data_IF_934443694048
#
_entry.id   IF_934443694048
#
_cell.length_a   1.000
_cell.length_b   1.000
_cell.length_c   1.000
_cell.angle_alpha   90.00
_cell.angle_beta   90.00
_cell.angle_gamma   90.00
#
_symmetry.space_group_name_H-M   'P 1'
#
loop_
_entity.id
_entity.type
_entity.pdbx_description
1 polymer ?
#
# COMPACT_ATOMS: atom_id res chain seq x y z
N UNK A 1 14.22 -33.13 11.63
CA UNK A 1 12.61 -32.64 10.89
C UNK A 1 12.97 -31.46 9.98
N UNK A 2 12.72 -32.36 8.66
CA UNK A 2 13.27 -31.22 7.51
C UNK A 2 11.79 -30.81 7.09
N UNK A 3 11.71 -29.12 6.95
CA UNK A 3 11.34 -28.45 6.43
C UNK A 3 9.95 -28.80 5.34
N UNK A 4 8.76 -28.41 4.97
CA UNK A 4 7.66 -27.98 4.33
C UNK A 4 6.46 -28.90 4.28
N UNK A 5 5.94 -28.26 5.48
CA UNK A 5 4.26 -28.17 5.77
C UNK A 5 3.89 -26.96 4.50
N UNK A 6 3.26 -27.12 3.67
CA UNK A 6 2.83 -25.92 2.66
C UNK A 6 1.83 -25.26 3.43
N UNK A 7 0.99 -25.70 4.52
CA UNK A 7 -0.07 -24.80 5.17
C UNK A 7 0.45 -24.14 6.45
N UNK A 8 1.71 -24.42 7.04
CA UNK A 8 2.50 -23.54 7.89
C UNK A 8 3.35 -22.42 7.13
N UNK A 9 3.55 -23.09 6.10
CA UNK A 9 4.51 -22.08 5.24
C UNK A 9 3.23 -20.79 4.63
N UNK A 10 2.19 -20.90 4.20
CA UNK A 10 0.81 -20.21 4.11
C UNK A 10 0.38 -19.51 4.78
N UNK A 11 -0.21 -20.09 6.39
CA UNK A 11 -0.13 -18.89 7.53
C UNK A 11 0.73 -18.18 7.56
N UNK A 12 2.05 -18.84 7.88
CA UNK A 12 3.44 -17.77 8.56
C UNK A 12 3.50 -16.30 7.34
N UNK A 13 3.43 -16.68 5.94
CA UNK A 13 3.05 -15.25 4.99
C UNK A 13 2.18 -14.70 4.99
N UNK A 14 1.02 -15.04 5.30
CA UNK A 14 -0.27 -14.26 5.32
C UNK A 14 -0.05 -13.83 6.97
N UNK A 15 0.82 -14.13 7.88
CA UNK A 15 0.58 -12.97 8.96
C UNK A 15 1.38 -12.09 8.47
N UNK A 16 2.37 -12.19 7.71
CA UNK A 16 3.90 -11.35 7.22
C UNK A 16 3.22 -9.96 6.62
N UNK A 17 2.01 -10.88 5.48
CA UNK A 17 1.66 -9.84 4.50
C UNK A 17 0.83 -8.89 5.66
N UNK A 18 0.21 -9.14 6.80
CA UNK A 18 -0.58 -8.48 7.54
C UNK A 18 0.06 -7.23 8.66
N UNK A 19 1.31 -7.67 8.73
CA UNK A 19 1.97 -7.21 9.92
C UNK A 19 2.56 -6.11 8.39
N UNK A 20 3.59 -6.32 7.25
CA UNK A 20 3.24 -5.33 6.31
C UNK A 20 2.73 -4.24 6.03
N UNK A 21 1.28 -4.57 5.94
CA UNK A 21 0.09 -4.22 5.88
C UNK A 21 -0.28 -3.02 6.68
N UNK A 22 -0.37 -3.65 8.26
CA UNK A 22 -0.55 -2.52 9.15
C UNK A 22 0.76 -1.67 9.35
N UNK A 23 1.94 -1.80 9.19
CA UNK A 23 2.76 -0.34 9.06
C UNK A 23 2.36 0.82 8.04
N UNK A 24 1.01 0.54 7.17
CA UNK A 24 1.06 1.74 6.58
C UNK A 24 -0.10 2.61 7.07
N UNK A 25 0.67 4.08 7.36
CA UNK A 25 0.09 5.28 8.05
C UNK A 25 -0.84 5.60 7.26
N UNK A 26 -1.50 5.12 6.53
CA UNK A 26 -2.29 5.78 5.41
C UNK A 26 -2.18 6.96 4.78
N UNK A 27 -0.87 7.87 4.84
CA UNK A 27 -0.11 8.41 4.13
C UNK A 27 -0.96 9.55 3.09
N UNK A 28 -1.25 8.85 2.11
CA UNK A 28 -2.03 9.53 1.16
C UNK A 28 -0.60 9.03 -0.08
N UNK A 29 0.23 9.48 0.19
CA UNK A 29 1.84 9.61 -0.42
C UNK A 29 1.45 8.26 -1.78
N UNK A 30 1.61 6.83 -1.46
CA UNK A 30 1.29 5.79 -2.54
C UNK A 30 0.50 6.02 -3.37
N UNK A 31 -1.08 6.51 -3.14
CA UNK A 31 -2.28 6.60 -3.98
C UNK A 31 -2.32 8.22 -4.54
N UNK A 32 -0.87 8.64 -4.53
CA UNK A 32 -1.26 10.08 -5.25
C UNK A 32 -1.61 11.62 -4.67
N UNK A 33 -1.56 11.79 -3.62
CA UNK A 33 -2.26 12.45 -2.70
C UNK A 33 -1.59 13.75 -2.79
N UNK A 34 -0.74 14.07 -3.53
CA UNK A 34 0.33 15.44 -3.79
C UNK A 34 0.54 15.29 -4.89
N UNK A 35 -0.51 14.76 -5.77
CA UNK A 35 -0.58 14.95 -7.59
C UNK A 35 -1.46 14.57 -8.05
N UNK A 36 -2.17 13.95 -8.52
CA UNK A 36 -3.24 13.26 -8.81
C UNK A 36 -3.57 11.43 -8.33
N UNK A 37 -4.35 11.96 -7.25
CA UNK A 37 -5.16 11.20 -6.49
C UNK A 37 -5.77 9.76 -6.74
N UNK A 38 -5.73 8.52 -6.46
CA UNK A 38 -6.45 7.15 -6.97
C UNK A 38 -7.70 8.02 -7.14
N UNK A 39 -9.14 7.41 -7.93
CA UNK A 39 -10.38 7.97 -7.34
C UNK A 39 -10.78 7.35 -6.27
N UNK A 40 -10.51 6.14 -5.47
CA UNK A 40 -10.74 5.88 -4.25
C UNK A 40 -9.96 6.46 -3.38
N UNK A 41 -9.07 7.69 -3.17
CA UNK A 41 -8.63 8.02 -2.14
C UNK A 41 -9.58 8.82 -1.46
N UNK A 42 -10.01 8.80 -0.27
CA UNK A 42 -10.66 10.24 0.54
C UNK A 42 -9.98 10.51 1.13
N UNK A 43 -10.45 12.00 1.81
CA UNK A 43 -9.85 12.09 3.18
C UNK A 43 -10.79 12.43 4.35
N UNK A 44 -10.91 12.24 5.70
CA UNK A 44 -11.44 12.42 6.36
C UNK A 44 -11.54 13.94 7.19
N UNK A 45 -12.28 14.38 8.10
CA UNK A 45 -12.71 15.57 8.37
C UNK A 45 -11.47 15.96 9.83
N UNK A 46 -10.42 15.30 9.72
CA UNK A 46 -9.34 15.08 10.48
C UNK A 46 -8.20 15.40 9.68
N UNK A 47 -8.44 15.47 8.53
CA UNK A 47 -7.42 15.26 7.20
C UNK A 47 -6.59 14.58 7.15
N UNK A 48 -6.90 13.14 8.02
CA UNK A 48 -6.29 11.38 7.22
C UNK A 48 -6.85 11.00 6.21
N UNK A 49 -5.85 10.41 5.31
CA UNK A 49 -5.89 10.10 4.18
C UNK A 49 -6.58 8.51 4.61
N UNK A 50 -7.30 8.12 3.83
CA UNK A 50 -7.85 6.43 3.24
C UNK A 50 -8.32 6.25 1.92
N UNK A 51 -8.03 4.89 1.92
CA UNK A 51 -8.26 4.20 0.93
C UNK A 51 -9.83 3.37 0.96
N UNK A 52 -11.34 4.04 0.24
CA UNK A 52 -12.35 3.24 0.29
C UNK A 52 -12.72 2.23 0.25
N UNK A 53 -11.71 1.63 -0.60
CA UNK A 53 -11.75 -0.17 -0.93
C UNK A 53 -10.45 -0.90 -0.46
N UNK A 54 -9.88 -0.02 0.51
CA UNK A 54 -8.24 -1.10 0.37
C UNK A 54 -8.23 -2.19 1.09
N UNK A 55 -9.23 -3.10 1.27
CA UNK A 55 -9.19 -4.52 1.12
C UNK A 55 -9.28 -5.17 0.21
N UNK A 56 -9.42 -4.68 -1.24
CA UNK A 56 -9.72 -5.03 -2.46
C UNK A 56 -8.87 -4.11 -2.87
N UNK A 57 -7.90 -3.53 -2.75
CA UNK A 57 -7.14 -2.60 -3.28
C UNK A 57 -6.13 -3.21 -4.44
N UNK A 58 -5.77 -4.30 -4.63
CA UNK A 58 -4.45 -4.41 -5.40
C UNK A 58 -4.90 -5.02 -6.66
N UNK A 59 -4.42 -4.57 -7.90
CA UNK A 59 -4.51 -4.25 -8.64
C UNK A 59 -4.67 -2.90 -9.84
N UNK A 60 -5.32 -3.10 -10.73
CA UNK A 60 -4.93 -1.62 -11.43
C UNK A 60 -6.56 -0.49 -11.01
N UNK A 61 -6.16 0.24 -11.01
CA UNK A 61 -7.44 1.36 -10.71
C UNK A 61 -6.77 2.56 -11.81
N UNK A 62 -7.61 3.83 -11.47
CA UNK A 62 -7.96 4.72 -12.42
C UNK A 62 -7.40 6.42 -11.17
N UNK A 63 -6.89 7.05 -11.09
CA UNK A 63 -7.18 8.15 -10.53
C UNK A 63 -7.71 9.23 -10.97
N UNK A 64 -8.52 10.18 -10.25
CA UNK A 64 -8.87 11.13 -10.77
C UNK A 64 -8.98 12.04 -12.25
N UNK A 65 -7.71 12.19 -12.75
CA UNK A 65 -7.54 12.55 -14.38
C UNK A 65 -8.01 10.98 -15.25
N UNK A 66 -7.93 10.31 -14.73
CA UNK A 66 -8.04 8.95 -15.61
C UNK A 66 -6.77 7.97 -16.13
N UNK A 67 -5.70 8.25 -15.47
CA UNK A 67 -4.59 7.65 -15.53
C UNK A 67 -4.94 6.24 -14.87
N UNK A 68 -3.85 5.50 -15.58
CA UNK A 68 -4.02 4.10 -14.81
C UNK A 68 -2.78 3.90 -13.67
N UNK A 69 -3.22 3.30 -12.42
CA UNK A 69 -2.32 3.02 -11.45
C UNK A 69 -2.14 1.63 -11.31
N UNK A 70 -1.28 1.30 -10.43
CA UNK A 70 -1.19 -0.47 -9.97
C UNK A 70 -0.91 -0.17 -8.69
N UNK A 71 -1.98 -0.84 -7.66
CA UNK A 71 -2.04 -0.89 -6.02
C UNK A 71 -1.12 -2.02 -6.17
N UNK A 72 -0.03 -2.51 -4.98
CA UNK A 72 0.39 -3.55 -4.92
C UNK A 72 0.89 -3.14 -3.61
N UNK A 73 1.14 -4.58 -2.69
CA UNK A 73 1.20 -4.91 -1.53
C UNK A 73 2.38 -4.10 -0.93
N UNK A 74 2.33 -3.51 0.00
CA UNK A 74 3.95 -2.51 1.00
C UNK A 74 4.77 -3.31 0.72
N UNK A 75 4.98 -4.45 1.13
CA UNK A 75 6.41 -4.95 0.88
C UNK A 75 6.94 -5.31 -0.74
N UNK A 76 6.16 -4.88 -1.78
CA UNK A 76 6.45 -4.99 -3.32
C UNK A 76 7.03 -3.52 -3.27
N UNK A 77 5.92 -2.51 -2.98
CA UNK A 77 6.56 -1.15 -2.96
C UNK A 77 7.92 -0.93 -2.41
N UNK A 78 7.99 -1.49 -1.23
CA UNK A 78 8.98 -1.35 -0.52
C UNK A 78 10.22 -1.82 -1.39
N UNK A 79 10.38 -2.99 -1.73
CA UNK A 79 11.49 -3.74 -2.55
C UNK A 79 11.67 -2.85 -3.73
N UNK A 80 10.72 -2.17 -4.89
CA UNK A 80 11.33 -1.92 -5.70
C UNK A 80 12.18 -0.95 -5.30
N UNK A 81 12.22 -0.03 -4.20
CA UNK A 81 13.29 0.95 -3.97
C UNK A 81 12.92 2.35 -5.16
N UNK A 82 12.12 2.27 -5.62
CA UNK A 82 11.71 3.32 -6.41
C UNK A 82 11.08 4.50 -5.86
N UNK A 83 11.18 5.89 -6.23
CA UNK A 83 11.19 6.90 -6.06
C UNK A 83 9.77 7.27 -6.54
N UNK A 84 8.60 8.13 -5.74
CA UNK A 84 7.28 8.23 -6.23
C UNK A 84 6.94 9.40 -5.51
N UNK A 85 5.84 10.46 -5.61
CA UNK A 85 5.50 11.77 -5.43
C UNK A 85 5.49 11.24 -4.08
N UNK A 86 5.61 12.22 -2.74
CA UNK A 86 5.08 12.27 -1.45
C UNK A 86 6.37 11.28 -0.83
N UNK A 87 6.87 9.94 -1.55
CA UNK A 87 7.38 9.33 -0.84
C UNK A 87 8.39 9.39 0.33
N UNK A 88 8.67 10.82 0.78
CA UNK A 88 9.58 11.23 1.48
C UNK A 88 8.91 11.37 2.89
N UNK A 89 7.32 11.49 2.93
CA UNK A 89 6.98 11.44 3.74
C UNK A 89 6.35 10.12 3.97
N UNK A 90 6.61 9.16 3.33
CA UNK A 90 5.80 7.86 3.53
C UNK A 90 6.85 7.05 5.13
N UNK A 91 5.88 6.43 5.73
CA UNK A 91 6.74 6.11 7.19
C UNK A 91 7.54 4.88 6.89
N UNK A 92 7.65 4.57 5.75
CA UNK A 92 7.97 3.36 5.85
C UNK A 92 9.51 3.92 4.97
N UNK A 93 9.77 4.82 4.56
CA UNK A 93 11.22 5.51 3.76
C UNK A 93 12.29 6.16 5.13
N UNK A 94 11.26 6.71 5.74
CA UNK A 94 12.16 7.25 7.33
C UNK A 94 12.69 6.27 8.24
N UNK A 95 13.53 5.28 7.79
CA UNK A 95 14.16 4.43 8.74
C UNK A 95 15.75 4.10 8.21
#
# INVERSE_FOLDING_TARGET
MTKSDPTLLNEWLSTKEKEWENLCTRCGACCGALDDPCENLRKNENGKYFCAVYDRRFGTWKTVSGKELNCIPIREKLALNHSWPGDEHCGYKKR
#
